data_IF_921895178919
#
_entry.id   IF_921895178919
#
_cell.length_a   1.000
_cell.length_b   1.000
_cell.length_c   1.000
_cell.angle_alpha   90.00
_cell.angle_beta   90.00
_cell.angle_gamma   90.00
#
_symmetry.space_group_name_H-M   'P 1'
#
loop_
_entity.id
_entity.type
_entity.pdbx_description
1 polymer ?
#
# COMPACT_ATOMS: atom_id res chain seq x y z
N UNK A 1 -21.92 12.34 0.10
CA UNK A 1 -22.06 11.00 -0.31
C UNK A 1 -20.97 10.24 0.57
N UNK A 2 -21.39 9.96 1.88
CA UNK A 2 -20.87 9.48 2.79
C UNK A 2 -19.99 7.90 2.68
N UNK A 3 -18.84 7.34 2.84
CA UNK A 3 -18.36 6.41 2.03
C UNK A 3 -18.79 5.30 2.77
N UNK A 4 -19.42 3.99 2.72
CA UNK A 4 -19.58 3.03 3.78
C UNK A 4 -18.42 2.23 4.48
N UNK A 5 -18.11 2.76 5.69
CA UNK A 5 -17.26 2.35 6.55
C UNK A 5 -17.54 1.24 6.66
N UNK A 6 -16.79 -0.14 6.19
CA UNK A 6 -16.74 -1.71 6.02
C UNK A 6 -15.76 -1.60 7.96
N UNK A 7 -16.57 -2.53 8.70
CA UNK A 7 -15.68 -3.16 9.61
C UNK A 7 -14.36 -3.85 9.21
N UNK A 8 -13.63 -4.13 9.91
CA UNK A 8 -12.85 -4.78 9.65
C UNK A 8 -13.14 -5.97 9.63
N UNK A 9 -14.37 -6.84 9.94
CA UNK A 9 -14.65 -8.18 10.04
C UNK A 9 -15.24 -8.34 8.37
N UNK A 10 -15.27 -7.31 7.37
CA UNK A 10 -16.22 -7.54 6.22
C UNK A 10 -15.53 -6.83 5.59
N UNK A 11 -14.04 -6.83 5.63
CA UNK A 11 -12.43 -6.27 4.69
C UNK A 11 -12.70 -7.29 3.63
N UNK A 12 -13.00 -8.97 3.34
CA UNK A 12 -12.99 -10.09 2.88
C UNK A 12 -14.25 -9.91 1.74
N UNK A 13 -15.18 -9.38 2.15
CA UNK A 13 -16.33 -9.35 1.14
C UNK A 13 -16.06 -8.13 0.22
N UNK A 14 -15.01 -7.01 0.24
CA UNK A 14 -15.24 -5.84 -0.13
C UNK A 14 -14.88 -6.04 -1.82
N UNK A 15 -16.44 -5.21 -2.32
CA UNK A 15 -15.80 -5.43 -3.71
C UNK A 15 -14.70 -5.02 -4.41
N UNK A 16 -14.37 -3.99 -4.22
CA UNK A 16 -12.86 -3.35 -4.65
C UNK A 16 -11.72 -4.08 -4.15
N UNK A 17 -11.78 -4.25 -2.93
CA UNK A 17 -10.80 -6.06 -2.87
C UNK A 17 -10.81 -6.73 -3.80
N UNK A 18 -12.05 -7.40 -3.90
CA UNK A 18 -11.83 -8.80 -4.34
C UNK A 18 -11.93 -8.32 -6.00
N UNK A 19 -11.93 -6.95 -6.72
CA UNK A 19 -11.45 -6.91 -8.02
C UNK A 19 -9.89 -6.70 -8.00
N UNK A 20 -9.26 -5.89 -7.30
CA UNK A 20 -7.90 -5.86 -7.12
C UNK A 20 -7.05 -7.67 -6.70
N UNK A 21 -7.46 -8.41 -5.74
CA UNK A 21 -6.99 -9.89 -6.01
C UNK A 21 -7.70 -10.59 -6.89
N UNK A 22 -8.64 -9.78 -7.79
CA UNK A 22 -8.59 -10.71 -9.00
C UNK A 22 -7.83 -10.89 -10.26
N UNK A 23 -8.48 -11.92 -11.17
CA UNK A 23 -7.66 -12.52 -12.30
C UNK A 23 -7.34 -11.81 -13.42
N UNK A 24 -8.05 -10.15 -13.43
CA UNK A 24 -8.35 -9.68 -14.45
C UNK A 24 -7.32 -8.20 -14.20
N UNK A 25 -6.88 -7.84 -15.25
CA UNK A 25 -5.48 -6.39 -15.00
C UNK A 25 -6.18 -5.66 -14.86
N UNK A 26 -5.71 -4.97 -14.00
CA UNK A 26 -6.61 -3.43 -14.02
C UNK A 26 -5.43 -2.26 -14.41
N UNK A 27 -5.99 -1.52 -15.53
CA UNK A 27 -5.52 -0.33 -16.26
C UNK A 27 -4.46 0.83 -14.91
N UNK A 28 -3.65 1.51 -15.04
CA UNK A 28 -3.00 2.14 -14.30
C UNK A 28 -4.18 3.40 -14.55
N UNK A 29 -5.29 3.85 -16.07
CA UNK A 29 -5.73 4.44 -16.01
C UNK A 29 -7.19 4.43 -15.46
N UNK A 30 -7.78 3.19 -15.11
CA UNK A 30 -9.24 2.86 -14.77
C UNK A 30 -9.29 3.84 -13.82
N UNK A 31 -10.81 4.34 -13.91
CA UNK A 31 -11.17 5.05 -12.21
C UNK A 31 -11.26 4.50 -11.11
N UNK A 32 -11.31 3.40 -11.31
CA UNK A 32 -10.93 2.25 -10.03
C UNK A 32 -10.01 2.78 -8.66
N UNK A 33 -9.07 3.21 -9.25
CA UNK A 33 -7.77 3.36 -8.62
C UNK A 33 -8.20 4.65 -7.52
N UNK A 34 -8.89 5.29 -8.39
CA UNK A 34 -9.30 6.58 -7.36
C UNK A 34 -10.52 5.94 -6.31
N UNK A 35 -11.20 5.12 -6.59
CA UNK A 35 -12.18 4.42 -5.85
C UNK A 35 -11.34 4.22 -4.12
N UNK A 36 -10.69 2.77 -4.69
CA UNK A 36 -10.16 2.49 -4.02
C UNK A 36 -9.27 3.12 -2.77
N UNK A 37 -8.42 4.07 -3.55
CA UNK A 37 -7.51 4.53 -2.56
C UNK A 37 -8.17 5.59 -2.00
N UNK A 38 -9.40 5.87 -2.06
CA UNK A 38 -10.51 6.69 -1.39
C UNK A 38 -12.26 5.98 -0.77
N UNK A 39 -11.63 5.03 -0.71
CA UNK A 39 -12.21 4.31 0.23
C UNK A 39 -11.31 4.20 2.10
N UNK A 40 -11.52 4.29 2.66
CA UNK A 40 -10.95 4.55 4.19
C UNK A 40 -11.05 3.33 4.73
N UNK A 41 -10.04 2.43 5.15
CA UNK A 41 -9.69 1.66 6.67
C UNK A 41 -9.15 3.09 7.40
N UNK A 42 -9.88 2.73 8.47
CA UNK A 42 -9.50 3.27 9.51
C UNK A 42 -7.88 2.93 9.84
N UNK A 43 -7.20 3.56 9.47
CA UNK A 43 -5.80 3.02 9.69
C UNK A 43 -5.38 3.37 11.72
N UNK A 44 -5.29 2.44 11.95
CA UNK A 44 -5.17 2.29 13.45
C UNK A 44 -4.35 4.17 13.89
N UNK A 45 -3.00 4.60 13.06
CA UNK A 45 -2.43 5.60 13.35
C UNK A 45 -2.78 7.13 12.87
N UNK A 46 -3.93 6.78 12.08
CA UNK A 46 -4.39 8.06 11.21
C UNK A 46 -5.95 8.68 12.29
N UNK A 47 -5.50 9.12 13.12
CA UNK A 47 -6.15 10.14 14.13
C UNK A 47 -6.54 11.69 14.25
N UNK A 48 -5.53 12.18 13.28
CA UNK A 48 -5.46 13.73 13.05
C UNK A 48 -6.34 14.00 12.02
N UNK A 49 -6.99 13.23 11.25
CA UNK A 49 -7.61 14.13 10.33
C UNK A 49 -9.35 14.16 10.75
N UNK A 50 -9.17 15.49 11.85
CA UNK A 50 -10.50 16.24 11.88
C UNK A 50 -10.41 17.67 11.85
N UNK A 51 -10.66 17.91 10.14
CA UNK A 51 -10.96 19.01 10.36
C UNK A 51 -12.85 19.30 9.94
N UNK A 52 -13.55 18.24 9.73
CA UNK A 52 -14.40 18.26 9.35
C UNK A 52 -15.88 17.24 10.43
N UNK A 53 -15.24 17.46 11.68
CA UNK A 53 -16.37 17.24 12.19
C UNK A 53 -15.57 17.27 13.85
N UNK A 54 -16.14 18.70 14.58
CA UNK A 54 -15.59 19.76 15.58
C UNK A 54 -16.17 19.66 16.83
N UNK A 55 -16.84 17.97 17.07
CA UNK A 55 -17.93 17.76 18.00
C UNK A 55 -17.73 16.39 18.52
N UNK A 56 -16.76 15.74 18.20
CA UNK A 56 -16.27 14.15 18.81
C UNK A 56 -15.34 14.62 19.48
N UNK A 57 -15.52 14.78 20.91
CA UNK A 57 -14.34 14.44 22.12
C UNK A 57 -13.32 13.11 21.48
N UNK A 58 -12.18 13.69 21.29
CA UNK A 58 -10.92 13.17 21.27
C UNK A 58 -10.08 12.89 22.51
N UNK A 59 -10.03 11.19 22.72
CA UNK A 59 -9.30 10.50 23.57
C UNK A 59 -7.72 10.97 22.40
N UNK A 60 -7.16 11.61 23.04
CA UNK A 60 -5.31 11.99 22.78
C UNK A 60 -4.96 10.49 22.49
N UNK A 61 -4.43 9.97 21.84
CA UNK A 61 -3.64 8.87 21.71
C UNK A 61 -4.38 7.51 23.04
N UNK A 62 -5.37 7.16 21.91
CA UNK A 62 -5.29 5.13 22.23
C UNK A 62 -4.14 4.96 21.24
N UNK A 63 -3.43 4.31 21.75
CA UNK A 63 -2.54 3.39 21.22
C UNK A 63 -3.43 2.55 20.39
N UNK A 64 -3.11 2.13 19.22
CA UNK A 64 -3.41 0.84 18.79
C UNK A 64 -4.60 0.09 19.35
N UNK A 65 -5.61 0.00 19.22
CA UNK A 65 -6.29 -0.95 19.82
C UNK A 65 -6.25 -2.21 19.41
N UNK A 66 -5.21 -3.21 19.79
CA UNK A 66 -4.17 -3.73 19.39
C UNK A 66 -5.21 -5.22 19.03
N UNK A 67 -6.39 -5.21 19.49
CA UNK A 67 -7.46 -5.48 18.40
C UNK A 67 -7.73 -5.58 17.19
N UNK A 68 -8.23 -4.06 17.19
CA UNK A 68 -8.34 -3.82 15.40
C UNK A 68 -6.95 -3.89 14.95
N UNK A 69 -6.09 -3.69 15.13
CA UNK A 69 -4.67 -4.09 14.03
C UNK A 69 -4.47 -5.92 14.20
N UNK A 70 -4.82 -6.50 14.99
CA UNK A 70 -4.44 -8.04 14.88
C UNK A 70 -5.71 -8.25 13.75
N UNK A 71 -7.55 -7.82 13.97
CA UNK A 71 -8.13 -7.98 12.85
C UNK A 71 -8.19 -7.92 11.86
N UNK A 72 -7.38 -6.58 11.74
CA UNK A 72 -6.94 -6.31 9.84
C UNK A 72 -5.71 -7.11 9.16
N UNK A 73 -4.99 -7.68 10.30
CA UNK A 73 -3.94 -8.42 9.78
C UNK A 73 -4.65 -10.24 9.58
N UNK A 74 -5.61 -10.58 10.80
CA UNK A 74 -6.06 -11.51 10.06
C UNK A 74 -7.15 -11.42 8.81
N UNK A 75 -7.83 -10.18 8.27
CA UNK A 75 -8.61 -10.15 7.67
C UNK A 75 -7.88 -10.11 6.27
N UNK A 76 -6.46 -9.10 6.11
CA UNK A 76 -5.55 -9.34 4.92
C UNK A 76 -5.14 -10.52 4.65
N UNK A 77 -5.23 -11.55 5.40
CA UNK A 77 -4.41 -12.58 5.08
C UNK A 77 -4.63 -13.01 3.59
N UNK A 78 -6.05 -13.81 3.61
CA UNK A 78 -7.01 -14.23 3.00
C UNK A 78 -6.59 -13.39 1.37
N UNK A 79 -6.90 -12.62 1.73
CA UNK A 79 -6.86 -11.66 0.09
C UNK A 79 -5.33 -11.09 -0.42
N UNK A 80 -4.68 -11.47 0.20
CA UNK A 80 -3.05 -11.19 -0.27
C UNK A 80 -2.61 -12.57 -0.80
N UNK A 81 -2.96 -13.95 -0.10
CA UNK A 81 -2.93 -15.13 -0.57
C UNK A 81 -3.45 -15.25 -2.14
N UNK A 82 -4.63 -14.50 -2.59
CA UNK A 82 -5.03 -14.83 -3.59
C UNK A 82 -4.82 -14.36 -4.61
N UNK A 83 -4.18 -13.20 -3.87
CA UNK A 83 -3.43 -11.72 -5.33
C UNK A 83 -2.09 -12.81 -5.34
N UNK A 84 -1.16 -13.42 -4.45
CA UNK A 84 -0.32 -14.39 -4.40
C UNK A 84 -0.30 -15.22 -6.07
N UNK A 85 -1.53 -15.83 -5.79
CA UNK A 85 -2.01 -16.65 -6.68
C UNK A 85 -2.10 -16.58 -8.24
N UNK A 86 -2.86 -14.95 -8.25
CA UNK A 86 -3.75 -14.03 -9.29
C UNK A 86 -2.50 -13.07 -10.55
N UNK A 87 -1.59 -12.02 -9.32
CA UNK A 87 -0.91 -11.44 -9.82
C UNK A 87 0.15 -11.94 -10.86
N UNK A 88 0.52 -12.75 -10.91
CA UNK A 88 1.61 -13.83 -12.23
C UNK A 88 0.34 -13.21 -13.44
N UNK A 89 -0.80 -13.44 -13.33
CA UNK A 89 -1.99 -12.90 -14.71
C UNK A 89 -1.97 -11.63 -14.73
N UNK A 90 -2.86 -11.09 -13.30
CA UNK A 90 -3.41 -9.75 -13.71
C UNK A 90 -2.61 -8.43 -13.21
N UNK A 91 -0.76 -8.74 -12.81
CA UNK A 91 -0.21 -7.82 -12.45
C UNK A 91 -1.15 -6.69 -11.69
N UNK A 92 -1.62 -6.39 -10.98
CA UNK A 92 -2.61 -5.76 -10.18
C UNK A 92 -1.43 -5.37 -9.29
N UNK A 93 -0.94 -6.06 -8.07
CA UNK A 93 0.13 -5.82 -7.30
C UNK A 93 1.41 -4.26 -8.03
N UNK A 94 1.84 -4.95 -9.23
CA UNK A 94 2.50 -3.74 -9.84
C UNK A 94 2.28 -2.77 -10.26
N UNK A 95 0.63 -2.62 -10.83
CA UNK A 95 0.01 -1.13 -11.00
C UNK A 95 -0.41 -0.65 -9.80
N UNK A 96 -0.23 -0.88 -8.56
CA UNK A 96 -0.88 -0.65 -7.04
C UNK A 96 0.33 -0.07 -6.83
N UNK A 97 1.42 -0.73 -7.01
CA UNK A 97 3.13 0.25 -7.01
C UNK A 97 2.90 1.29 -7.49
N UNK A 98 2.89 1.36 -9.01
CA UNK A 98 2.64 2.66 -9.79
C UNK A 98 1.73 3.83 -9.39
N UNK A 99 0.57 3.45 -8.82
CA UNK A 99 -0.44 4.30 -8.64
C UNK A 99 0.18 4.70 -7.67
N UNK A 100 0.98 4.25 -6.64
CA UNK A 100 1.27 5.32 -5.33
C UNK A 100 2.17 5.96 -5.76
N UNK A 101 3.06 5.34 -6.94
CA UNK A 101 4.22 6.08 -7.24
C UNK A 101 4.15 7.58 -8.13
N UNK A 102 3.21 6.96 -8.78
CA UNK A 102 2.30 8.32 -9.53
C UNK A 102 2.17 9.76 -8.52
N UNK A 103 1.14 9.09 -7.62
CA UNK A 103 0.46 10.09 -6.54
C UNK A 103 1.35 11.17 -5.76
N UNK A 104 2.75 10.20 -5.37
CA UNK A 104 4.14 10.67 -4.89
C UNK A 104 4.61 11.80 -5.72
N UNK A 105 4.35 12.16 -7.12
CA UNK A 105 4.86 13.06 -8.02
C UNK A 105 4.45 14.34 -7.83
N UNK A 106 3.04 13.93 -7.47
CA UNK A 106 2.10 15.78 -6.83
C UNK A 106 2.53 16.19 -5.34
N UNK A 107 3.25 15.45 -4.46
CA UNK A 107 3.04 15.10 -3.39
C UNK A 107 3.62 17.14 -2.77
N UNK A 108 4.70 17.33 -3.71
CA UNK A 108 5.53 18.48 -3.48
C UNK A 108 3.93 19.80 -3.83
N UNK A 109 3.62 19.83 -4.93
CA UNK A 109 2.36 20.71 -5.09
C UNK A 109 1.64 20.45 -3.89
N UNK A 110 0.77 19.44 -3.72
CA UNK A 110 -0.18 19.01 -2.83
C UNK A 110 0.25 19.82 -1.28
N UNK A 111 1.32 19.95 -1.05
CA UNK A 111 1.92 20.19 0.60
C UNK A 111 2.19 21.70 0.40
N UNK A 112 2.19 22.35 -1.14
CA UNK A 112 2.46 24.03 -0.96
C UNK A 112 1.13 24.45 -1.18
N UNK A 113 0.06 23.42 -1.60
CA UNK A 113 -1.36 24.18 -2.02
C UNK A 113 -2.51 23.97 -1.03
N UNK A 114 -1.97 23.08 0.09
CA UNK A 114 -2.37 22.12 0.92
C UNK A 114 -3.79 21.39 0.92
N UNK A 115 -3.25 20.73 -0.84
CA UNK A 115 -4.18 19.97 -0.90
C UNK A 115 -3.92 18.48 -0.07
N UNK A 116 -4.82 18.03 0.80
CA UNK A 116 -4.84 16.93 1.50
C UNK A 116 -5.15 15.88 0.68
N UNK A 117 -6.21 15.80 -0.69
CA UNK A 117 -6.73 14.51 -0.93
C UNK A 117 -5.75 13.28 -1.60
N UNK A 118 -5.27 14.17 -2.10
CA UNK A 118 -4.16 13.49 -3.26
C UNK A 118 -2.60 13.01 -2.13
N UNK A 119 -2.33 14.01 -1.08
CA UNK A 119 -1.47 13.35 0.67
C UNK A 119 -2.14 12.30 1.42
N UNK A 120 -3.18 12.44 1.09
CA UNK A 120 -4.03 10.98 2.08
C UNK A 120 -4.41 9.73 0.93
N UNK A 121 -4.51 10.11 -0.77
CA UNK A 121 -4.72 9.07 -1.76
C UNK A 121 -3.45 8.15 -1.44
N UNK A 122 -2.10 8.98 -1.87
CA UNK A 122 -0.83 8.37 -1.55
C UNK A 122 -0.52 7.33 -0.55
N UNK A 123 -0.92 8.43 1.17
CA UNK A 123 -0.66 7.59 2.24
C UNK A 123 -1.74 6.13 1.84
N UNK A 124 -2.75 6.12 1.52
CA UNK A 124 -4.16 5.12 1.58
C UNK A 124 -3.12 3.74 0.52
N UNK A 125 -2.65 4.28 -0.58
CA UNK A 125 -1.85 3.26 -1.53
C UNK A 125 -0.93 2.08 -0.90
N UNK A 126 -0.04 3.30 0.01
CA UNK A 126 1.24 2.94 0.50
C UNK A 126 0.91 1.81 1.76
N UNK A 127 -0.23 2.20 2.30
CA UNK A 127 -0.48 1.27 3.59
C UNK A 127 -1.18 0.04 2.88
N UNK A 128 -1.38 0.18 1.85
CA UNK A 128 -2.27 -1.15 1.02
C UNK A 128 -1.05 -1.89 0.96
N UNK A 129 -0.20 -0.95 -0.12
CA UNK A 129 0.84 -2.24 -0.43
C UNK A 129 1.77 -2.20 0.95
N UNK A 130 2.44 -1.82 2.17
CA UNK A 130 2.50 -2.56 3.26
C UNK A 130 1.84 -3.47 3.74
N UNK A 131 0.54 -3.64 4.19
CA UNK A 131 -0.29 -4.39 4.61
C UNK A 131 -0.14 -5.77 3.56
N UNK A 132 -0.26 -5.73 1.76
CA UNK A 132 -0.04 -6.85 1.51
C UNK A 132 1.50 -7.30 1.41
N UNK A 133 2.81 -6.49 1.65
CA UNK A 133 4.02 -6.72 1.58
C UNK A 133 4.28 -7.63 2.97
N UNK A 134 3.82 -7.53 4.03
CA UNK A 134 3.84 -7.98 5.26
C UNK A 134 3.45 -9.56 5.28
N UNK A 135 2.19 -9.56 4.51
CA UNK A 135 2.29 -11.42 4.31
C UNK A 135 2.79 -11.98 3.07
N UNK A 136 3.32 -11.09 2.15
CA UNK A 136 4.18 -11.62 0.65
C UNK A 136 5.51 -11.79 1.51
N UNK A 137 6.43 -11.20 2.73
CA UNK A 137 7.52 -11.66 3.21
C UNK A 137 7.46 -13.06 3.68
N UNK A 138 6.59 -13.19 4.27
CA UNK A 138 5.95 -14.48 5.20
C UNK A 138 5.65 -15.61 4.13
N UNK A 139 5.00 -15.81 3.10
CA UNK A 139 4.50 -16.72 2.56
C UNK A 139 5.22 -16.87 1.30
N UNK A 140 6.40 -16.12 0.85
CA UNK A 140 7.37 -16.47 -0.40
C UNK A 140 8.87 -16.13 -0.17
N UNK A 141 9.58 -16.53 -1.57
CA UNK A 141 11.05 -16.54 -1.21
C UNK A 141 11.29 -15.10 -1.64
N UNK A 142 12.80 -14.68 -1.74
CA UNK A 142 12.68 -12.84 -2.10
C UNK A 142 12.90 -13.09 -3.67
N UNK A 143 13.07 -13.91 -4.35
CA UNK A 143 12.86 -14.08 -5.60
C UNK A 143 11.79 -14.04 -5.78
N UNK A 144 10.82 -14.90 -5.52
CA UNK A 144 9.34 -15.03 -5.62
C UNK A 144 8.66 -13.03 -4.90
N UNK A 145 9.36 -12.58 -4.07
CA UNK A 145 8.59 -11.52 -3.89
C UNK A 145 9.06 -10.24 -5.19
N UNK A 146 10.24 -10.59 -5.64
CA UNK A 146 10.95 -10.02 -6.54
C UNK A 146 9.89 -10.07 -7.59
N UNK A 147 9.55 -11.27 -7.92
CA UNK A 147 8.83 -11.69 -9.17
C UNK A 147 7.22 -10.96 -9.20
N UNK A 148 6.73 -10.48 -8.18
CA UNK A 148 5.47 -10.16 -8.15
C UNK A 148 5.67 -8.46 -8.25
N UNK A 149 6.56 -7.92 -8.44
CA UNK A 149 6.53 -6.46 -8.70
C UNK A 149 7.18 -6.01 -10.01
N UNK A 150 7.44 -7.74 -11.07
CA UNK A 150 7.50 -7.44 -12.46
C UNK A 150 6.52 -8.23 -13.10
N UNK A 151 5.24 -8.62 -12.80
CA UNK A 151 4.29 -9.22 -13.30
C UNK A 151 3.33 -7.77 -14.08
N UNK A 152 3.11 -7.89 -15.15
CA UNK A 152 2.22 -7.13 -16.20
C UNK A 152 1.27 -7.39 -16.96
N UNK A 153 0.41 -7.06 -17.50
CA UNK A 153 -0.30 -7.30 -18.52
C UNK A 153 0.84 -7.34 -19.63
N UNK A 154 0.52 -8.43 -20.27
CA UNK A 154 1.54 -8.94 -21.34
C UNK A 154 0.46 -7.98 -22.33
N UNK A 155 0.51 -6.92 -23.14
CA UNK A 155 0.14 -6.51 -24.30
C UNK A 155 0.48 -7.47 -25.46
N UNK A 156 -0.67 -7.39 -26.20
CA UNK A 156 -0.35 -8.10 -28.12
C UNK A 156 0.11 -7.58 -28.75
N UNK A 157 1.87 -7.75 -28.86
CA UNK A 157 2.80 -6.86 -29.69
C UNK A 157 3.51 -5.87 -29.81
N UNK A 158 3.74 -5.67 -27.95
CA UNK A 158 5.06 -4.69 -27.55
C UNK A 158 6.17 -5.98 -27.33
N UNK A 159 6.97 -4.94 -28.62
CA UNK A 159 8.52 -5.70 -28.47
C UNK A 159 8.90 -5.05 -27.36
N UNK A 160 9.20 -5.60 -26.10
CA UNK A 160 9.91 -5.25 -25.06
C UNK A 160 11.07 -5.21 -25.37
N UNK A 161 10.89 -3.13 -25.50
CA UNK A 161 12.64 -2.66 -25.12
C UNK A 161 11.96 -1.25 -25.09
N UNK A 162 11.72 -0.85 -23.92
CA UNK A 162 11.91 0.20 -22.98
C UNK A 162 12.56 -0.54 -21.94
N UNK A 163 13.84 -0.09 -21.19
CA UNK A 163 14.32 -0.94 -19.82
C UNK A 163 13.56 -1.06 -18.69
N UNK A 164 13.21 -2.37 -17.96
CA UNK A 164 12.05 -3.03 -17.44
C UNK A 164 13.06 -1.96 -16.42
N UNK A 165 12.19 -0.40 -15.55
CA UNK A 165 12.59 0.20 -14.25
C UNK A 165 12.13 -1.42 -13.35
N UNK A 166 13.53 -1.59 -12.10
CA UNK A 166 12.55 -2.30 -11.30
C UNK A 166 11.78 -1.19 -10.18
N UNK A 167 10.69 -1.77 -10.39
CA UNK A 167 9.83 -1.78 -9.76
C UNK A 167 10.02 -1.05 -8.32
N UNK A 168 10.48 -2.57 -8.10
CA UNK A 168 10.96 -2.54 -6.31
C UNK A 168 11.93 -1.84 -5.83
N UNK A 169 13.27 -1.18 -6.85
CA UNK A 169 14.05 -0.01 -6.25
C UNK A 169 13.37 0.45 -6.74
N UNK A 170 12.62 1.18 -7.32
CA UNK A 170 11.75 2.60 -7.70
C UNK A 170 11.00 2.53 -6.37
N UNK A 171 10.29 1.87 -5.88
CA UNK A 171 9.77 2.22 -5.02
C UNK A 171 10.16 2.21 -3.60
N UNK A 172 11.67 1.55 -3.39
CA UNK A 172 12.32 1.45 -2.26
C UNK A 172 13.13 2.75 -2.20
N UNK A 173 13.40 3.45 -3.52
CA UNK A 173 14.35 4.82 -3.74
C UNK A 173 13.06 5.97 -3.50
N UNK A 174 11.69 5.81 -3.48
CA UNK A 174 10.66 6.83 -3.46
C UNK A 174 10.65 6.73 -2.26
N UNK A 175 10.72 5.69 -1.09
CA UNK A 175 10.27 5.81 0.62
C UNK A 175 11.51 6.71 1.12
N UNK A 176 12.78 6.06 0.61
CA UNK A 176 13.89 7.16 1.08
C UNK A 176 13.80 8.40 0.44
N UNK A 177 13.14 8.64 -0.51
CA UNK A 177 12.92 10.02 -1.12
C UNK A 177 11.63 11.21 -0.10
N UNK A 178 10.73 10.18 0.09
CA UNK A 178 9.47 10.83 0.96
C UNK A 178 10.12 11.32 1.98
N UNK A 179 10.99 10.36 2.60
CA UNK A 179 11.70 10.40 4.28
C UNK A 179 12.27 11.50 3.92
N UNK A 180 13.33 11.56 3.25
CA UNK A 180 14.72 12.89 3.45
C UNK A 180 13.89 14.40 2.47
N UNK A 181 13.15 14.45 1.68
CA UNK A 181 12.56 15.88 0.65
C UNK A 181 11.58 15.95 1.67
N UNK A 182 10.47 15.34 1.71
CA UNK A 182 9.38 15.96 2.35
C UNK A 182 9.13 16.01 4.06
N UNK A 183 8.92 17.56 3.81
CA UNK A 183 8.92 18.40 5.64
C UNK A 183 7.90 17.29 6.24
N UNK A 184 8.41 17.22 7.48
CA UNK A 184 7.78 16.64 8.60
C UNK A 184 7.01 17.68 9.05
N UNK A 185 5.71 17.41 8.35
CA UNK A 185 4.54 18.55 8.85
C UNK A 185 3.03 18.04 8.93
N UNK A 186 2.14 18.47 9.87
CA UNK A 186 0.95 17.82 10.41
C UNK A 186 0.70 17.21 8.86
N UNK A 187 0.53 17.64 8.10
CA UNK A 187 -0.62 16.96 6.58
C UNK A 187 0.06 15.64 6.30
N UNK A 188 1.61 15.94 6.20
CA UNK A 188 2.60 15.01 5.98
C UNK A 188 2.85 13.56 6.80
N UNK A 189 2.89 14.17 8.21
CA UNK A 189 3.12 13.17 9.29
C UNK A 189 2.59 11.82 8.68
N UNK A 190 1.43 11.50 8.41
CA UNK A 190 0.63 10.14 8.44
C UNK A 190 1.56 9.20 7.09
N UNK A 191 1.82 9.83 5.97
CA UNK A 191 2.42 9.34 4.96
C UNK A 191 4.08 8.87 5.38
N UNK A 192 4.46 9.82 6.11
CA UNK A 192 6.27 9.46 6.38
C UNK A 192 6.29 8.83 6.95
N UNK A 193 5.22 8.90 7.90
CA UNK A 193 4.97 7.46 9.06
C UNK A 193 5.35 6.28 8.41
N UNK A 194 4.10 6.25 7.27
CA UNK A 194 3.42 4.93 7.02
C UNK A 194 4.71 4.64 5.89
N UNK A 195 5.71 5.35 5.44
CA UNK A 195 6.82 5.41 4.10
C UNK A 195 7.94 4.85 5.64
N UNK A 196 8.17 5.08 6.76
CA UNK A 196 9.14 4.59 7.60
C UNK A 196 8.84 3.18 8.02
N UNK A 197 7.50 2.82 7.93
CA UNK A 197 6.92 1.55 8.70
C UNK A 197 7.18 0.21 7.07
N UNK A 198 7.05 1.08 6.29
CA UNK A 198 7.07 -0.12 4.87
C UNK A 198 8.71 -0.07 4.89
N UNK A 199 9.62 0.56 5.00
CA UNK A 199 11.16 -0.14 4.84
C UNK A 199 11.43 -0.78 6.26
N UNK A 200 10.79 -0.44 7.43
CA UNK A 200 10.92 -1.47 8.31
C UNK A 200 10.61 -3.01 7.75
N UNK A 201 9.12 -3.28 7.31
CA UNK A 201 8.80 -4.65 6.74
C UNK A 201 9.66 -4.71 5.79
N UNK A 202 9.77 -4.31 4.53
CA UNK A 202 11.22 -4.95 3.61
C UNK A 202 12.59 -5.35 4.45
N UNK A 203 13.19 -4.45 5.44
CA UNK A 203 13.67 -4.85 5.91
C UNK A 203 13.77 -5.94 7.35
N UNK A 204 12.75 -6.70 7.40
CA UNK A 204 13.05 -7.55 8.19
C UNK A 204 12.36 -8.55 7.51
N UNK A 205 12.56 -8.78 5.90
CA UNK A 205 12.33 -9.63 5.91
C UNK A 205 13.64 -11.02 6.23
N UNK A 206 14.58 -10.17 6.36
CA UNK A 206 15.85 -11.45 7.02
C UNK A 206 15.57 -12.16 8.65
N UNK A 207 14.15 -11.45 9.14
CA UNK A 207 13.87 -12.11 10.16
C UNK A 207 12.84 -13.08 9.89
N UNK A 208 12.14 -13.47 8.81
CA UNK A 208 11.03 -14.80 8.34
C UNK A 208 11.85 -15.36 7.81
N UNK A 209 12.89 -15.25 7.05
CA UNK A 209 13.26 -15.97 6.47
C UNK A 209 14.85 -16.48 6.86
N UNK A 210 14.44 -17.53 7.83
CA UNK A 210 15.59 -18.20 8.73
C UNK A 210 16.48 -19.52 6.95
N UNK A 211 16.74 -19.54 6.24
CA UNK A 211 17.81 -20.07 5.88
C UNK A 211 19.16 -19.59 6.12
N UNK A 212 20.36 -20.93 6.40
CA UNK A 212 21.65 -21.23 6.56
C UNK A 212 22.41 -20.29 7.01
N UNK A 213 22.70 -19.71 8.38
CA UNK A 213 23.60 -19.66 8.95
C UNK A 213 24.08 -20.65 9.96
N UNK A 214 24.45 -21.99 8.61
CA UNK A 214 25.08 -23.18 8.99
C UNK A 214 25.64 -23.79 7.34
N UNK A 215 26.64 -22.96 7.06
CA UNK A 215 27.58 -23.58 6.04
C UNK A 215 28.93 -22.18 6.91
N UNK A 216 29.82 -22.69 7.36
CA UNK A 216 31.21 -22.73 7.96
C UNK A 216 31.84 -23.22 8.94
#
# INVERSE_FOLDING_TARGET
>A
MGANTSQVSDLSDNPSLRTLVGTESISENDPFWNQLISFTFISPTSRYISPIFPNLTLPFVSLSNSGDSKLLEEAVIPLAKILIENNPRSGNFGALVRIFLGRTKELKVSTECQDQLFIWQAHNALFMIRCLLKVFIREMSEEELHLQFSYQERAPGSCAETGSEDLLEELLSNLIHLIVEVPLLDITYSILFEAVTTLLVFFSYQLFNKESSEMD
#
